data_IF_637851801245
#
_entry.id   IF_637851801245
#
_cell.length_a   1.000
_cell.length_b   1.000
_cell.length_c   1.000
_cell.angle_alpha   90.00
_cell.angle_beta   90.00
_cell.angle_gamma   90.00
#
_symmetry.space_group_name_H-M   'P 1'
#
loop_
_entity.id
_entity.type
_entity.pdbx_description
1 polymer ?
#
# COMPACT_ATOMS: atom_id res chain seq x y z
N UNK A 1 26.46 38.78 -6.16
CA UNK A 1 25.93 37.90 -5.12
C UNK A 1 24.66 38.45 -5.23
N UNK A 2 24.14 36.89 -6.05
CA UNK A 2 23.05 36.76 -6.35
C UNK A 2 22.12 36.23 -5.42
N UNK A 3 20.95 36.90 -4.62
CA UNK A 3 20.51 35.96 -3.64
C UNK A 3 19.29 34.56 -4.22
N UNK A 4 19.59 34.17 -4.21
CA UNK A 4 18.62 32.62 -4.57
C UNK A 4 17.16 32.89 -3.40
N UNK A 5 16.16 33.71 -3.78
CA UNK A 5 15.30 33.64 -2.72
C UNK A 5 14.43 32.61 -3.25
N UNK A 6 14.60 31.04 -2.52
CA UNK A 6 13.54 30.36 -2.26
C UNK A 6 11.99 30.55 -2.51
N UNK A 7 10.95 29.98 -2.66
CA UNK A 7 9.54 30.46 -2.54
C UNK A 7 9.61 30.50 -0.81
N UNK A 8 8.92 31.92 -0.65
CA UNK A 8 8.80 32.18 0.91
C UNK A 8 6.92 31.60 0.75
N UNK A 9 6.38 30.61 1.36
CA UNK A 9 5.19 30.29 1.79
C UNK A 9 4.78 31.10 2.14
N UNK A 10 3.92 32.21 1.62
CA UNK A 10 2.71 32.94 2.12
C UNK A 10 1.17 32.46 2.01
N UNK A 11 0.24 32.60 2.47
CA UNK A 11 -1.05 32.07 3.03
C UNK A 11 -1.66 31.53 2.32
N UNK A 12 -2.21 30.14 2.88
CA UNK A 12 -2.74 28.99 2.85
C UNK A 12 -3.33 29.51 1.05
N UNK A 13 -3.06 28.53 -0.01
CA UNK A 13 -2.94 28.34 -1.29
C UNK A 13 -4.27 28.00 -1.65
N UNK A 14 -5.86 28.55 -1.88
CA UNK A 14 -6.73 27.66 -2.01
C UNK A 14 -7.15 27.16 -3.08
N UNK A 15 -6.30 27.97 -4.40
CA UNK A 15 -7.01 26.91 -5.64
C UNK A 15 -5.34 26.53 -6.49
N UNK A 16 -5.53 25.85 -7.00
CA UNK A 16 -4.31 25.41 -8.58
C UNK A 16 -4.83 25.33 -9.34
N UNK A 17 -4.08 25.74 -10.35
CA UNK A 17 -4.74 25.41 -11.60
C UNK A 17 -3.41 24.86 -12.33
N UNK A 18 -4.12 23.18 -12.79
CA UNK A 18 -3.84 22.59 -13.82
C UNK A 18 -3.28 22.20 -14.93
N UNK A 19 -2.18 22.36 -15.78
CA UNK A 19 -2.10 22.28 -17.17
C UNK A 19 -1.84 20.98 -17.75
N UNK A 20 -2.58 20.00 -18.36
CA UNK A 20 -2.80 19.34 -18.40
C UNK A 20 -1.74 18.76 -20.08
N UNK A 21 -1.02 17.92 -20.42
CA UNK A 21 -0.42 17.86 -21.65
C UNK A 21 -1.29 17.70 -22.78
N UNK A 22 -2.31 17.48 -22.75
CA UNK A 22 -3.35 17.72 -23.68
C UNK A 22 -5.00 17.61 -22.99
N UNK A 23 -5.78 18.59 -23.10
CA UNK A 23 -7.02 19.30 -22.68
C UNK A 23 -7.26 20.51 -22.48
N UNK A 24 -8.21 20.61 -21.88
CA UNK A 24 -8.09 22.19 -20.88
C UNK A 24 -7.84 21.65 -19.98
N UNK A 25 -7.35 23.18 -18.97
CA UNK A 25 -6.84 23.52 -17.69
C UNK A 25 -7.90 23.56 -16.59
N UNK A 26 -7.68 22.56 -15.47
CA UNK A 26 -8.96 22.66 -14.79
C UNK A 26 -8.03 23.38 -13.50
N UNK A 27 -9.12 23.56 -12.78
CA UNK A 27 -8.73 24.96 -11.63
C UNK A 27 -9.27 23.82 -10.40
N UNK A 28 -8.31 23.11 -9.57
CA UNK A 28 -8.30 22.92 -8.86
C UNK A 28 -9.00 23.58 -7.04
N UNK A 29 -9.68 23.21 -6.07
CA UNK A 29 -9.95 23.97 -5.34
C UNK A 29 -9.52 23.33 -4.14
N UNK A 30 -9.56 23.72 -2.76
CA UNK A 30 -9.25 22.81 -1.60
C UNK A 30 -10.31 22.07 -1.74
N UNK A 31 -11.58 21.75 -1.91
CA UNK A 31 -13.14 21.22 -2.01
C UNK A 31 -11.98 19.93 -3.02
N UNK A 32 -11.89 20.33 -3.89
CA UNK A 32 -11.54 19.13 -4.98
C UNK A 32 -10.01 18.57 -4.66
N UNK A 33 -9.18 19.04 -3.51
CA UNK A 33 -8.29 18.58 -2.68
C UNK A 33 -8.61 17.76 -2.05
N UNK A 34 -9.99 17.62 -1.51
CA UNK A 34 -10.28 16.99 -0.65
C UNK A 34 -11.16 15.66 -0.75
N UNK A 35 -11.43 16.07 -1.95
CA UNK A 35 -12.46 14.79 -2.58
C UNK A 35 -11.40 14.24 -3.11
N UNK A 36 -10.01 13.97 -3.69
CA UNK A 36 -9.33 13.92 -4.16
C UNK A 36 -8.63 12.65 -2.80
N UNK A 37 -8.37 13.33 -1.80
CA UNK A 37 -7.47 12.89 -0.41
C UNK A 37 -8.64 11.78 0.26
N UNK A 38 -10.19 11.49 -0.08
CA UNK A 38 -10.93 11.14 0.42
C UNK A 38 -10.90 9.57 -0.36
N UNK A 39 -10.91 9.70 -1.95
CA UNK A 39 -10.85 9.10 -3.06
C UNK A 39 -9.78 7.97 -2.88
N UNK A 40 -8.80 8.70 -2.24
CA UNK A 40 -7.43 7.80 -2.15
C UNK A 40 -7.47 7.06 -0.85
N UNK A 41 -8.07 7.16 0.28
CA UNK A 41 -8.48 6.95 1.56
C UNK A 41 -8.29 5.20 1.51
N UNK A 42 -8.00 4.71 2.32
CA UNK A 42 -7.94 3.31 2.58
C UNK A 42 -8.85 3.06 3.57
N UNK A 43 -10.01 2.23 3.22
CA UNK A 43 -10.88 1.55 4.36
C UNK A 43 -10.54 0.36 4.70
N UNK A 44 -9.89 0.68 5.90
CA UNK A 44 -9.15 -0.48 6.48
C UNK A 44 -10.10 -1.79 7.16
N UNK A 45 -10.54 -2.93 6.88
CA UNK A 45 -11.22 -3.68 7.68
C UNK A 45 -10.20 -4.30 9.06
N UNK A 46 -11.09 -4.54 9.91
CA UNK A 46 -11.00 -4.93 10.90
C UNK A 46 -9.90 -6.49 10.63
N UNK A 47 -8.52 -6.38 12.06
CA UNK A 47 -7.79 -7.53 11.99
C UNK A 47 -8.44 -8.83 11.69
N UNK A 48 -8.29 -9.91 11.28
CA UNK A 48 -8.39 -11.61 11.21
C UNK A 48 -7.75 -12.45 10.78
N UNK A 49 -7.97 -13.62 10.49
CA UNK A 49 -6.59 -14.21 9.63
C UNK A 49 -7.54 -14.40 8.70
N UNK A 50 -5.88 -14.70 7.73
CA UNK A 50 -6.03 -14.43 6.52
C UNK A 50 -5.11 -15.61 5.69
N UNK A 51 -5.94 -16.42 5.16
CA UNK A 51 -4.95 -17.05 4.14
C UNK A 51 -4.25 -16.60 2.76
N UNK A 52 -3.13 -16.55 2.50
CA UNK A 52 -2.49 -16.09 1.30
C UNK A 52 -1.95 -17.16 0.97
N UNK A 53 -1.61 -16.88 -0.48
CA UNK A 53 -0.21 -17.74 -1.15
C UNK A 53 0.83 -16.32 -1.65
N UNK A 54 2.11 -17.17 -1.17
CA UNK A 54 3.29 -15.90 -1.49
C UNK A 54 3.50 -16.36 -2.85
N UNK A 55 4.57 -15.64 -3.56
CA UNK A 55 5.20 -15.39 -4.57
C UNK A 55 6.49 -15.24 -4.92
N UNK A 56 6.33 -14.11 -3.61
CA UNK A 56 8.15 -13.74 -3.89
C UNK A 56 8.20 -12.41 -2.97
N UNK A 57 8.85 -11.57 -2.36
CA UNK A 57 8.98 -10.53 -1.25
C UNK A 57 10.11 -9.64 -1.59
N UNK A 58 9.73 -8.62 -0.90
CA UNK A 58 10.85 -6.90 -1.08
C UNK A 58 11.99 -6.77 0.21
N UNK A 59 12.94 -6.97 0.86
CA UNK A 59 13.35 -6.37 2.34
C UNK A 59 13.22 -5.26 2.39
N UNK A 60 13.47 -4.08 1.55
CA UNK A 60 13.75 -2.37 1.83
C UNK A 60 12.04 -2.11 2.12
N UNK A 61 11.05 -2.46 1.88
CA UNK A 61 9.58 -2.26 1.87
C UNK A 61 9.40 -2.99 2.70
N UNK A 62 9.42 -3.77 3.31
CA UNK A 62 8.83 -4.58 4.65
C UNK A 62 7.39 -5.51 3.25
N UNK A 63 7.87 -5.88 2.51
CA UNK A 63 7.28 -6.19 1.17
C UNK A 63 6.89 -7.91 0.81
N UNK A 64 5.76 -8.36 1.60
CA UNK A 64 5.55 -9.65 0.64
C UNK A 64 4.47 -9.65 -0.66
N UNK A 65 5.29 -10.29 -1.63
CA UNK A 65 4.36 -10.50 -3.04
C UNK A 65 3.49 -11.26 -2.99
N UNK A 66 2.14 -11.60 -2.81
CA UNK A 66 0.86 -12.47 -2.64
C UNK A 66 0.03 -12.90 -3.90
N UNK A 67 -0.10 -13.69 -4.05
CA UNK A 67 -1.69 -13.65 -4.93
C UNK A 67 -2.62 -12.78 -4.30
N UNK A 68 -3.38 -12.45 -5.19
CA UNK A 68 -4.53 -11.97 -4.62
C UNK A 68 -6.05 -12.10 -4.28
N UNK A 69 -6.07 -12.41 -3.11
CA UNK A 69 -7.06 -13.31 -2.53
C UNK A 69 -8.45 -12.77 -2.85
N UNK A 70 -8.63 -11.99 -3.79
CA UNK A 70 -10.38 -11.61 -3.90
C UNK A 70 -9.88 -11.18 -5.71
N UNK A 71 -9.29 -11.45 -6.27
CA UNK A 71 -9.07 -11.85 -7.62
C UNK A 71 -8.03 -12.02 -8.33
N UNK A 72 -7.74 -11.41 -9.57
CA UNK A 72 -6.74 -12.22 -10.82
C UNK A 72 -5.10 -11.44 -10.06
N UNK A 73 -3.93 -11.91 -10.04
CA UNK A 73 -2.71 -11.10 -10.10
C UNK A 73 -2.33 -11.67 -9.16
N UNK A 74 -1.54 -10.53 -8.62
CA UNK A 74 -0.76 -10.14 -7.12
C UNK A 74 -0.86 -8.83 -6.51
N UNK A 75 -0.39 -8.74 -5.63
CA UNK A 75 0.08 -7.69 -4.79
C UNK A 75 0.97 -7.66 -3.92
N UNK A 76 1.42 -6.60 -3.65
CA UNK A 76 2.22 -6.82 -2.30
C UNK A 76 1.87 -6.07 -0.88
N UNK A 77 1.85 -6.85 -0.07
CA UNK A 77 1.13 -6.82 1.49
C UNK A 77 2.45 -6.10 2.24
N UNK A 78 1.95 -5.06 2.62
CA UNK A 78 2.85 -4.57 3.60
C UNK A 78 2.99 -5.67 5.08
N UNK A 79 4.46 -5.86 5.86
CA UNK A 79 4.79 -6.96 6.43
C UNK A 79 5.03 -5.87 7.74
N UNK A 80 4.39 -5.72 8.80
CA UNK A 80 4.42 -5.21 9.67
C UNK A 80 4.52 -6.36 10.99
N UNK A 81 4.90 -7.41 11.00
CA UNK A 81 5.71 -8.32 11.51
C UNK A 81 7.48 -7.89 12.18
N UNK A 82 7.07 -7.76 13.08
CA UNK A 82 8.94 -7.87 13.56
C UNK A 82 10.30 -8.98 13.26
N UNK A 83 9.64 -10.23 12.92
CA UNK A 83 10.11 -11.16 12.24
C UNK A 83 10.70 -11.19 10.92
N UNK A 84 9.97 -10.11 10.12
CA UNK A 84 10.45 -9.71 8.87
C UNK A 84 11.66 -8.93 8.82
N UNK A 85 12.49 -8.48 9.88
CA UNK A 85 13.82 -7.65 9.36
C UNK A 85 14.54 -8.54 9.16
N UNK A 86 14.84 -9.68 9.66
CA UNK A 86 15.57 -10.87 9.29
C UNK A 86 15.73 -11.37 7.67
N UNK A 87 17.08 -11.50 7.37
CA UNK A 87 17.23 -11.70 5.91
C UNK A 87 16.62 -13.11 5.46
N UNK A 88 16.64 -14.15 6.46
CA UNK A 88 16.27 -15.44 6.55
C UNK A 88 15.07 -15.55 7.76
N UNK A 89 13.80 -15.55 7.17
CA UNK A 89 12.72 -15.48 7.94
C UNK A 89 11.82 -16.37 7.43
N UNK A 90 10.18 -16.56 8.40
CA UNK A 90 9.54 -17.55 8.16
C UNK A 90 8.40 -16.84 7.03
N UNK A 91 8.10 -15.84 6.70
CA UNK A 91 8.29 -15.33 5.31
C UNK A 91 8.68 -15.14 4.10
N UNK A 92 10.15 -15.29 4.45
CA UNK A 92 11.27 -15.56 2.70
C UNK A 92 11.41 -16.73 2.81
N UNK A 93 11.44 -17.82 3.25
CA UNK A 93 10.80 -19.24 3.48
C UNK A 93 9.68 -19.83 2.58
N UNK A 94 8.84 -18.99 3.29
CA UNK A 94 7.13 -19.31 2.54
C UNK A 94 7.30 -18.70 0.96
N UNK A 95 7.66 -17.40 0.78
CA UNK A 95 7.87 -17.04 -0.85
C UNK A 95 8.85 -17.79 -1.91
N UNK A 96 10.25 -18.46 -1.30
CA UNK A 96 11.05 -19.16 -2.03
C UNK A 96 9.78 -20.39 -1.74
N UNK A 97 9.26 -21.06 -1.39
CA UNK A 97 8.56 -22.58 -1.87
C UNK A 97 6.90 -22.13 -2.48
N UNK A 98 6.65 -21.11 -2.33
CA UNK A 98 5.51 -20.58 -3.26
C UNK A 98 4.04 -20.92 -2.06
N UNK A 99 4.28 -21.19 -1.03
CA UNK A 99 3.58 -21.91 -0.07
C UNK A 99 2.61 -21.39 0.44
N UNK A 100 1.23 -21.61 0.74
CA UNK A 100 -0.04 -21.11 1.42
C UNK A 100 0.48 -20.59 2.95
N UNK A 101 0.08 -19.10 3.34
CA UNK A 101 0.46 -19.16 4.86
C UNK A 101 -0.86 -18.55 5.45
N UNK A 102 -1.34 -19.30 6.93
CA UNK A 102 -2.60 -18.23 7.99
C UNK A 102 -1.55 -17.32 8.17
N UNK A 103 -2.00 -15.95 8.33
CA UNK A 103 -1.52 -14.89 8.72
C UNK A 103 -2.49 -13.88 9.65
N UNK A 104 -2.27 -12.87 10.51
CA UNK A 104 -2.76 -12.16 11.48
C UNK A 104 -2.89 -11.25 10.31
N UNK A 105 -3.97 -10.34 9.84
CA UNK A 105 -4.44 -9.36 8.43
C UNK A 105 -5.17 -8.64 8.52
N UNK A 106 -5.15 -7.47 8.33
CA UNK A 106 -6.19 -6.64 8.23
C UNK A 106 -6.21 -6.14 6.28
N UNK A 107 -7.34 -5.99 5.85
CA UNK A 107 -7.46 -5.95 4.69
C UNK A 107 -7.81 -4.57 4.20
N UNK A 108 -7.25 -3.53 3.46
CA UNK A 108 -7.36 -2.02 3.09
C UNK A 108 -7.87 -2.16 1.52
N UNK A 109 -9.15 -1.88 1.68
CA UNK A 109 -10.39 -1.49 0.63
C UNK A 109 -9.93 0.17 -0.31
N UNK A 110 -10.44 -0.41 -1.65
CA UNK A 110 -10.32 1.51 -2.37
C UNK A 110 -11.13 1.47 -3.39
N UNK A 111 -12.08 2.26 -3.19
CA UNK A 111 -13.53 1.99 -4.06
C UNK A 111 -14.30 0.70 -4.38
N UNK A 112 -13.99 0.30 -3.08
CA UNK A 112 -14.76 -1.46 -3.12
C UNK A 112 -13.52 -2.32 -3.65
N UNK A 113 -12.81 -2.32 -4.03
CA UNK A 113 -11.38 -3.01 -4.20
C UNK A 113 -10.36 -3.16 -3.31
N UNK A 114 -9.93 -4.51 -2.89
CA UNK A 114 -9.14 -4.72 -2.73
C UNK A 114 -7.30 -4.15 -3.04
N UNK A 115 -7.04 -3.16 -2.15
CA UNK A 115 -5.77 -2.53 -2.67
C UNK A 115 -5.07 -2.45 -1.82
N UNK A 116 -4.62 -2.83 -0.79
CA UNK A 116 -4.05 -3.26 0.34
C UNK A 116 -3.78 -4.20 1.36
N UNK A 117 -3.05 -4.76 1.98
CA UNK A 117 -2.78 -5.90 2.76
C UNK A 117 -1.66 -6.02 3.80
N UNK A 118 -1.92 -5.68 5.13
CA UNK A 118 -0.80 -5.11 5.75
C UNK A 118 -1.37 -6.93 7.39
N UNK A 119 -0.35 -7.07 6.45
CA UNK A 119 0.54 -8.61 7.96
C UNK A 119 0.87 -7.85 9.12
N UNK A 120 0.49 -8.18 10.37
CA UNK A 120 0.62 -8.45 11.56
C UNK A 120 1.51 -9.22 12.37
N UNK A 121 0.96 -10.72 12.17
CA UNK A 121 1.57 -11.75 12.41
C UNK A 121 1.66 -12.90 11.64
N UNK A 122 2.74 -13.53 11.60
CA UNK A 122 3.10 -14.97 10.75
C UNK A 122 2.73 -16.10 11.80
N UNK A 123 1.54 -16.83 11.58
CA UNK A 123 0.60 -17.79 12.27
C UNK A 123 0.76 -19.38 12.04
N UNK A 124 1.17 -19.51 10.86
CA UNK A 124 1.65 -20.88 9.92
C UNK A 124 1.44 -21.10 8.90
N UNK A 125 2.27 -21.89 8.72
CA UNK A 125 2.58 -22.45 7.24
C UNK A 125 1.75 -23.11 6.78
N UNK A 126 0.68 -23.50 5.69
CA UNK A 126 -0.28 -24.24 5.29
C UNK A 126 0.70 -25.84 4.68
N UNK A 127 0.29 -26.67 5.35
CA UNK A 127 1.24 -27.77 4.35
C UNK A 127 0.62 -28.14 3.06
N UNK A 128 1.17 -28.17 1.97
CA UNK A 128 0.48 -28.35 0.52
C UNK A 128 0.00 -29.77 0.25
#
# INVERSE_FOLDING_TARGET
MTKNVGPRAGPSVCTATIYPVKGTPALLTTEDAEIIRESLKLDWQPLGEILLRTDGFKFHTSGLSIENPEGDGFLMAKVSDPKFKDEENVYTEAAQRRSAITVLARKGYRGGKLAAVEIVEFLNEVPS
#
